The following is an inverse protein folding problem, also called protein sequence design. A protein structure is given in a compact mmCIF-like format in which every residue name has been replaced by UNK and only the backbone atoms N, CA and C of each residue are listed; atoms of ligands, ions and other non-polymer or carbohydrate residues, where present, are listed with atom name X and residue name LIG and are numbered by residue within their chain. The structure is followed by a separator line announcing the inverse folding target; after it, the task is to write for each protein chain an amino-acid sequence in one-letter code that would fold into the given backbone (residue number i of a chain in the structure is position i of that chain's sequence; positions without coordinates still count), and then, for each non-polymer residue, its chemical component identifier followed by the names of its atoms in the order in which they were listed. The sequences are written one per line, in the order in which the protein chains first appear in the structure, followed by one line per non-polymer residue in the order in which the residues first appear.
data_IF_117760466496
#
_entry.id   IF_117760466496
#
_cell.length_a   1.000
_cell.length_b   1.000
_cell.length_c   1.000
_cell.angle_alpha   90.00
_cell.angle_beta   90.00
_cell.angle_gamma   90.00
#
_symmetry.space_group_name_H-M   'P 1'
#
loop_
_entity.id
_entity.type
_entity.pdbx_description
1 polymer ?
#
# COMPACT_ATOMS: atom_id res chain seq x y z
N UNK A 1 10.80 -6.96 -26.17
CA UNK A 1 11.51 -5.16 -26.25
C UNK A 1 9.57 -4.40 -25.99
N UNK A 2 8.80 -4.61 -26.61
CA UNK A 2 7.34 -4.52 -25.94
C UNK A 2 6.31 -4.95 -24.83
N UNK A 3 6.94 -6.37 -24.68
CA UNK A 3 6.53 -6.62 -23.69
C UNK A 3 7.00 -6.25 -22.10
N UNK A 4 7.88 -5.22 -21.60
CA UNK A 4 9.19 -4.73 -20.95
C UNK A 4 8.49 -3.77 -20.73
N UNK A 5 8.08 -3.05 -21.61
CA UNK A 5 7.71 -1.71 -21.56
C UNK A 5 6.30 -1.54 -21.26
N UNK A 6 5.73 -2.15 -21.47
CA UNK A 6 3.77 -2.46 -20.97
C UNK A 6 3.57 -2.92 -19.70
N UNK A 7 4.76 -4.13 -19.19
CA UNK A 7 4.89 -4.86 -17.96
C UNK A 7 5.27 -2.76 -16.97
N UNK A 8 5.99 -2.18 -17.40
CA UNK A 8 7.24 -1.25 -16.62
C UNK A 8 5.97 -0.24 -16.33
N UNK A 9 5.08 0.08 -17.97
CA UNK A 9 3.76 0.86 -16.87
C UNK A 9 3.14 0.20 -16.49
N UNK A 10 2.23 -0.53 -16.54
CA UNK A 10 1.44 -1.20 -15.24
C UNK A 10 1.72 -1.08 -14.21
N UNK A 11 3.32 -1.45 -13.95
CA UNK A 11 4.11 -1.28 -12.22
C UNK A 11 3.65 -0.03 -12.06
N UNK A 12 4.01 0.99 -12.83
CA UNK A 12 3.99 2.25 -12.45
C UNK A 12 2.95 2.91 -12.16
N UNK A 13 1.71 2.52 -13.14
CA UNK A 13 -0.03 2.54 -12.41
C UNK A 13 -0.29 2.11 -11.16
N UNK A 14 -0.04 0.88 -11.08
CA UNK A 14 0.04 0.58 -9.85
C UNK A 14 0.73 0.68 -8.87
N UNK A 15 1.66 1.20 -8.59
CA UNK A 15 2.53 2.22 -7.62
C UNK A 15 1.78 3.40 -7.07
N UNK A 16 1.07 4.29 -8.77
CA UNK A 16 0.83 5.24 -8.45
C UNK A 16 -0.80 4.94 -7.39
N UNK A 17 -1.88 4.62 -7.99
CA UNK A 17 -2.45 4.07 -7.45
C UNK A 17 -2.31 3.90 -5.63
N UNK A 18 -1.29 2.55 -5.38
CA UNK A 18 -1.32 2.91 -4.24
C UNK A 18 -0.86 3.68 -3.47
N UNK A 19 0.47 4.86 -3.75
CA UNK A 19 0.73 5.90 -3.31
C UNK A 19 -0.21 6.80 -3.23
N UNK A 20 -0.73 6.93 -4.37
CA UNK A 20 -2.69 7.84 -4.13
C UNK A 20 -3.41 7.73 -3.21
N UNK A 21 -3.19 6.43 -2.48
CA UNK A 21 -4.27 5.29 -1.79
C UNK A 21 -3.80 6.05 -0.23
N UNK A 22 -2.27 6.16 0.00
CA UNK A 22 -1.37 6.66 0.85
C UNK A 22 -1.71 8.16 1.49
N UNK A 23 -1.76 8.80 0.06
CA UNK A 23 -1.56 10.53 0.05
C UNK A 23 -3.35 10.76 0.71
N UNK A 24 -4.37 9.43 0.10
CA UNK A 24 -5.50 10.36 0.53
C UNK A 24 -5.94 9.87 2.23
N UNK A 25 -5.56 8.44 2.51
CA UNK A 25 -5.70 8.65 3.80
C UNK A 25 -4.62 9.25 4.78
N UNK A 26 -3.93 10.40 4.40
CA UNK A 26 -3.03 11.59 5.28
C UNK A 26 -4.68 12.62 5.31
N UNK A 27 -5.32 12.57 3.94
CA UNK A 27 -5.70 14.01 4.57
C UNK A 27 -7.75 13.24 5.16
N UNK A 28 -7.98 12.06 5.16
CA UNK A 28 -8.91 11.95 5.69
C UNK A 28 -8.75 12.20 6.89
N UNK A 29 -10.23 12.93 7.45
CA UNK A 29 -10.34 12.99 8.77
C UNK A 29 -11.08 11.75 9.43
N UNK A 30 -12.26 10.84 9.30
CA UNK A 30 -12.75 9.73 9.57
C UNK A 30 -11.15 8.65 9.08
N UNK A 31 -11.13 7.27 10.30
CA UNK A 31 -10.68 6.09 9.50
C UNK A 31 -10.01 6.05 8.70
N UNK A 32 -9.18 5.44 8.49
CA UNK A 32 -9.05 4.75 7.20
C UNK A 32 -9.34 3.45 6.74
N UNK A 33 -9.91 3.04 6.16
CA UNK A 33 -10.53 1.81 5.87
C UNK A 33 -9.12 0.84 5.15
N UNK A 34 -9.17 -0.61 5.23
CA UNK A 34 -8.15 -1.19 4.96
C UNK A 34 -8.89 -2.20 3.55
N UNK A 35 -10.01 -2.65 3.63
CA UNK A 35 -10.45 -3.58 2.45
C UNK A 35 -11.85 -2.33 2.23
N UNK A 36 -12.34 -2.10 0.64
CA UNK A 36 -13.21 -1.88 0.02
C UNK A 36 -14.53 -2.54 1.07
N UNK A 37 -15.66 -1.88 1.46
CA UNK A 37 -16.62 -2.45 2.12
C UNK A 37 -16.33 -2.53 3.49
N UNK A 38 -15.57 -2.71 4.28
CA UNK A 38 -15.39 -2.59 5.66
C UNK A 38 -15.25 -1.40 6.20
N UNK A 39 -15.94 -1.03 7.15
CA UNK A 39 -16.25 0.39 8.16
C UNK A 39 -15.13 -0.16 9.04
N UNK A 40 -14.38 1.01 9.80
CA UNK A 40 -13.80 1.06 10.73
C UNK A 40 -14.30 2.30 11.26
N UNK A 41 -15.11 2.18 13.04
CA UNK A 41 -15.66 3.25 13.09
C UNK A 41 -14.70 4.24 13.98
N UNK A 42 -15.23 5.05 14.02
CA UNK A 42 -14.30 6.51 14.92
C UNK A 42 -14.01 6.53 16.33
N UNK A 43 -15.38 5.84 16.98
CA UNK A 43 -14.95 5.63 18.19
C UNK A 43 -14.02 4.00 18.46
N UNK A 44 -13.97 3.26 17.48
CA UNK A 44 -12.95 2.41 17.91
C UNK A 44 -11.29 2.84 17.77
N UNK A 45 -11.01 4.10 17.54
CA UNK A 45 -9.36 4.65 17.16
C UNK A 45 -9.63 6.15 17.65
N UNK A 46 -8.58 5.52 18.50
CA UNK A 46 -8.23 6.63 19.90
C UNK A 46 -7.83 8.02 19.82
N UNK A 47 -6.95 8.04 18.37
CA UNK A 47 -6.01 8.80 17.36
C UNK A 47 -6.00 8.41 15.79
N UNK A 48 -7.37 9.15 15.39
CA UNK A 48 -7.48 9.45 14.41
C UNK A 48 -6.63 9.94 13.02
N UNK A 49 -5.56 11.02 13.67
CA UNK A 49 -5.02 11.81 12.53
C UNK A 49 -3.82 10.72 12.73
N UNK A 50 -3.24 10.32 13.52
CA UNK A 50 -2.03 9.51 13.88
C UNK A 50 -2.27 7.96 13.09
N UNK A 51 -3.52 7.21 13.22
CA UNK A 51 -4.32 6.26 12.42
C UNK A 51 -3.67 6.08 11.02
N UNK A 52 -4.58 7.01 10.73
CA UNK A 52 -4.37 7.47 9.43
C UNK A 52 -2.96 7.85 8.40
N UNK A 53 -2.17 8.84 9.12
CA UNK A 53 -0.91 8.93 8.87
C UNK A 53 0.03 7.77 8.70
N UNK A 54 -0.14 6.57 9.89
CA UNK A 54 0.06 5.34 9.82
C UNK A 54 -0.30 4.21 8.53
N UNK A 55 -1.76 4.33 7.87
CA UNK A 55 -1.90 3.94 7.20
C UNK A 55 -1.66 4.39 6.00
N UNK A 56 -1.46 5.35 5.94
CA UNK A 56 -0.65 6.77 4.79
C UNK A 56 0.81 6.02 4.37
N UNK A 57 1.23 5.61 5.49
CA UNK A 57 3.37 5.18 5.10
C UNK A 57 3.01 3.96 4.79
N UNK A 58 1.97 2.83 5.49
CA UNK A 58 2.05 1.59 4.78
C UNK A 58 1.62 1.59 3.48
N UNK A 59 0.67 2.39 2.91
CA UNK A 59 0.14 2.04 1.80
C UNK A 59 1.53 3.03 0.50
N UNK A 60 1.97 4.05 0.99
CA UNK A 60 3.34 4.44 0.41
C UNK A 60 4.15 3.66 0.36
N UNK A 61 4.72 2.75 1.40
CA UNK A 61 5.91 1.84 1.36
C UNK A 61 5.69 0.70 0.32
N UNK A 62 4.24 -0.10 0.45
CA UNK A 62 3.93 -0.64 -0.35
C UNK A 62 3.66 0.03 -1.93
N UNK A 63 3.75 0.50 -2.29
CA UNK A 63 4.10 1.54 -3.70
C UNK A 63 5.56 1.38 -4.28
N UNK A 64 6.42 1.48 -3.31
CA UNK A 64 7.87 1.37 -3.87
C UNK A 64 8.44 0.24 -4.26
N UNK A 65 8.34 -1.07 -4.22
CA UNK A 65 8.47 -2.01 -5.34
C UNK A 65 7.93 -2.21 -6.39
N UNK A 66 6.73 -1.50 -6.46
CA UNK A 66 6.10 -0.88 -8.05
C UNK A 66 6.89 0.01 -8.62
N UNK A 67 7.30 1.27 -8.49
CA UNK A 67 7.86 2.00 -8.95
C UNK A 67 9.17 1.32 -9.01
N UNK A 68 9.94 0.69 -8.02
CA UNK A 68 11.54 -0.01 -8.54
C UNK A 68 11.14 -0.77 -9.71
N UNK A 69 10.13 -1.85 -9.93
CA UNK A 69 9.70 -2.72 -10.66
C UNK A 69 9.83 -1.72 -12.47
N UNK A 70 8.66 -0.60 -12.33
CA UNK A 70 8.61 0.14 -13.33
C UNK A 70 10.19 0.42 -14.09
N UNK A 71 11.15 0.97 -13.18
CA UNK A 71 12.24 1.85 -14.07
C UNK A 71 12.75 0.60 -14.14
N UNK A 72 12.82 -0.32 -13.10
CA UNK A 72 14.34 -1.09 -13.92
C UNK A 72 13.71 -2.63 -14.50
N UNK A 73 12.41 -2.18 -14.91
CA UNK A 73 11.76 -3.35 -15.75
C UNK A 73 11.96 -3.40 -17.39
N UNK A 74 12.74 -2.27 -17.69
CA UNK A 74 12.75 -1.61 -19.22
C UNK A 74 14.36 -2.39 -19.15
N UNK A 75 15.00 -2.67 -18.42
CA UNK A 75 16.31 -2.94 -19.30
C UNK A 75 16.37 -4.69 -18.30
N UNK A 76 16.09 -4.50 -16.65
CA UNK A 76 16.17 -6.32 -16.22
C UNK A 76 14.11 -6.53 -16.16
N UNK A 77 13.87 -7.20 -17.53
CA UNK A 77 12.36 -7.40 -16.94
C UNK A 77 11.86 -8.75 -16.18
N UNK A 78 13.10 -9.64 -16.30
CA UNK A 78 13.23 -10.93 -14.56
C UNK A 78 13.25 -10.69 -13.86
N UNK A 79 14.00 -9.42 -13.38
CA UNK A 79 14.55 -9.06 -11.85
C UNK A 79 13.22 -8.27 -11.26
N UNK A 80 12.49 -7.60 -12.67
CA UNK A 80 11.63 -6.89 -12.11
C UNK A 80 9.90 -7.82 -12.06
N UNK A 81 9.97 -9.08 -12.73
CA UNK A 81 9.00 -9.74 -12.09
C UNK A 81 8.95 -10.54 -11.14
N UNK A 82 10.57 -10.44 -10.64
CA UNK A 82 10.35 -11.28 -9.00
C UNK A 82 10.02 -10.19 -8.29
N UNK A 83 10.29 -9.08 -8.35
CA UNK A 83 9.70 -8.19 -7.19
C UNK A 83 8.66 -7.56 -7.59
N UNK A 84 7.59 -7.90 -8.73
CA UNK A 84 6.42 -8.01 -8.50
C UNK A 84 5.87 -8.81 -7.60
N UNK A 85 5.81 -10.35 -8.14
CA UNK A 85 5.47 -11.51 -7.59
C UNK A 85 5.81 -11.56 -6.16
N UNK A 86 6.79 -10.95 -5.69
CA UNK A 86 6.88 -10.72 -4.11
C UNK A 86 6.41 -9.95 -3.61
N UNK A 87 5.73 -8.70 -3.90
CA UNK A 87 4.98 -7.44 -3.85
C UNK A 87 3.67 -7.85 -3.70
N UNK A 88 3.43 -8.90 -4.72
CA UNK A 88 1.77 -9.47 -4.70
C UNK A 88 1.70 -10.74 -3.88
N UNK A 89 2.51 -11.55 -3.48
CA UNK A 89 2.40 -12.79 -2.20
C UNK A 89 2.81 -12.75 -1.08
N UNK A 90 4.42 -12.33 -0.99
CA UNK A 90 4.83 -12.11 0.49
C UNK A 90 3.87 -11.07 0.99
N UNK A 91 4.35 -9.94 0.11
CA UNK A 91 4.10 -8.65 0.54
C UNK A 91 2.83 -8.26 0.85
N UNK A 92 1.64 -8.95 0.38
CA UNK A 92 -0.03 -8.91 1.03
C UNK A 92 0.23 -9.29 2.48
N UNK A 93 0.56 -10.70 2.29
CA UNK A 93 0.86 -10.64 4.11
C UNK A 93 1.40 -9.64 4.71
N UNK A 94 2.60 -8.89 4.27
CA UNK A 94 3.02 -8.07 5.19
C UNK A 94 2.14 -7.00 5.12
N UNK A 95 1.58 -6.06 4.20
CA UNK A 95 0.37 -5.33 4.50
C UNK A 95 -0.57 -5.73 5.44
N UNK A 96 -1.20 -6.94 5.43
CA UNK A 96 -2.17 -7.55 6.20
C UNK A 96 -1.70 -7.42 7.88
N UNK A 97 -0.57 -7.94 8.12
CA UNK A 97 -0.03 -7.73 9.23
C UNK A 97 0.30 -6.55 9.83
N UNK A 98 0.98 -5.67 9.21
CA UNK A 98 1.13 -4.20 9.69
C UNK A 98 0.31 -2.91 9.42
N UNK A 99 -0.76 -3.82 8.63
CA UNK A 99 -2.37 -3.02 9.04
C UNK A 99 -3.04 -3.21 10.32
N UNK A 100 -2.52 -4.65 10.41
CA UNK A 100 -3.49 -5.43 11.79
C UNK A 100 -2.80 -4.64 13.39
N UNK A 101 -1.31 -4.62 12.96
CA UNK A 101 -0.71 -3.80 14.01
C UNK A 101 -0.72 -2.04 14.22
N UNK A 102 -0.85 -1.73 13.20
CA UNK A 102 -1.30 -0.40 13.38
C UNK A 102 -2.63 -0.42 14.13
N UNK A 103 -3.90 -0.87 13.48
CA UNK A 103 -5.27 -0.98 14.12
C UNK A 103 -5.08 -1.32 15.84
N UNK A 104 -4.16 -2.43 16.32
CA UNK A 104 -4.38 -2.91 17.44
C UNK A 104 -3.44 -1.27 18.00
N UNK A 105 -2.48 -0.98 17.36
CA UNK A 105 -1.86 0.48 18.20
C UNK A 105 -2.58 1.03 18.73
N UNK A 106 -3.95 1.75 17.68
CA UNK A 106 -4.43 2.84 17.59
C UNK A 106 -6.03 2.23 18.06
N UNK A 107 -6.10 1.25 18.50
CA UNK A 107 -7.58 0.63 19.10
C UNK A 107 -7.65 1.15 20.25
N UNK A 108 -8.64 1.60 20.46
CA UNK A 108 -9.45 1.96 21.81
C UNK A 108 -10.00 0.50 22.79
N UNK A 109 -9.07 0.80 24.03
CA UNK A 109 -9.00 -0.45 24.77
C UNK A 109 -10.56 -0.73 24.81
N UNK A 110 -11.19 -1.28 24.72
CA UNK A 110 -12.38 -1.72 25.69
C UNK A 110 -11.70 -1.64 27.06
#
# INVERSE_FOLDING_TARGET
MGGSIVMSLVCFLCGGVFLAIGQWARRRKEPMHFYSGTEVAPEEIRDIPAYNRANARLWSVYSLPYFLSAVIGIRYPGFAGILVGLSCMPGIFFLLFSYHRIYRKYATKP
#
